data_IF_145269027877
#
_entry.id   IF_145269027877
#
_cell.length_a   1.000
_cell.length_b   1.000
_cell.length_c   1.000
_cell.angle_alpha   90.00
_cell.angle_beta   90.00
_cell.angle_gamma   90.00
#
_symmetry.space_group_name_H-M   'P 1'
#
loop_
_entity.id
_entity.type
_entity.pdbx_description
1 polymer ?
#
# COMPACT_ATOMS: atom_id res chain seq x y z
N UNK A 1 9.68 -7.56 -11.29
CA UNK A 1 8.66 -7.39 -10.64
C UNK A 1 8.39 -5.86 -11.05
N UNK A 2 7.77 -6.03 -11.74
CA UNK A 2 7.44 -3.76 -11.59
C UNK A 2 6.86 -3.56 -11.05
N UNK A 3 6.57 -4.05 -9.93
CA UNK A 3 5.49 -3.39 -8.82
C UNK A 3 6.31 -3.68 -7.18
N UNK A 4 6.29 -3.31 -6.46
CA UNK A 4 6.73 -3.27 -4.84
C UNK A 4 5.25 -3.32 -4.09
N UNK A 5 5.33 -4.65 -3.24
CA UNK A 5 4.54 -4.21 -2.04
C UNK A 5 5.15 -4.33 -0.87
N UNK A 6 4.75 -3.90 0.33
CA UNK A 6 4.92 -3.06 1.91
C UNK A 6 4.32 -2.72 2.33
N UNK A 7 4.10 -3.54 3.76
CA UNK A 7 3.62 -2.91 4.99
C UNK A 7 4.32 -1.85 5.40
N UNK A 8 4.11 -0.78 5.54
CA UNK A 8 5.05 0.98 6.07
C UNK A 8 4.43 0.51 7.42
N UNK A 9 3.45 0.75 8.15
CA UNK A 9 3.43 0.89 9.07
C UNK A 9 1.63 1.06 9.86
N UNK A 10 0.87 1.64 11.30
CA UNK A 10 -0.11 1.41 12.02
C UNK A 10 0.07 2.87 12.13
N UNK A 11 -1.28 2.99 11.44
CA UNK A 11 -1.75 5.02 11.59
C UNK A 11 -3.45 4.77 12.23
N UNK A 12 -3.53 6.14 12.95
CA UNK A 12 -5.17 6.47 12.88
C UNK A 12 -6.08 6.69 11.83
N UNK A 13 -7.18 6.06 12.08
CA UNK A 13 -7.48 6.04 10.46
C UNK A 13 -8.37 7.42 9.33
N UNK A 14 -8.32 8.88 10.55
CA UNK A 14 -8.27 10.13 10.13
C UNK A 14 -6.88 10.46 9.54
N UNK A 15 -6.12 9.65 10.13
CA UNK A 15 -4.70 9.98 9.76
C UNK A 15 -4.10 9.53 8.35
N UNK A 16 -4.51 8.43 8.18
CA UNK A 16 -4.60 7.66 6.88
C UNK A 16 -5.58 8.80 6.05
N UNK A 17 -6.95 8.98 6.04
CA UNK A 17 -7.51 9.60 5.37
C UNK A 17 -7.17 10.65 4.66
N UNK A 18 -6.45 11.56 5.39
CA UNK A 18 -5.90 12.71 5.37
C UNK A 18 -4.30 12.38 4.27
N UNK A 19 -3.57 11.53 4.20
CA UNK A 19 -2.89 11.25 3.56
C UNK A 19 -2.73 10.87 1.96
N UNK A 20 -4.35 10.12 2.19
CA UNK A 20 -4.68 9.53 0.97
C UNK A 20 -5.55 10.58 0.13
N UNK A 21 -5.76 11.68 0.66
CA UNK A 21 -6.59 12.97 -0.03
C UNK A 21 -5.32 13.20 -0.68
N UNK A 22 -4.15 13.28 -0.14
CA UNK A 22 -3.34 14.28 -0.74
C UNK A 22 -2.13 13.23 -1.90
N UNK A 23 -2.21 11.72 -1.82
CA UNK A 23 -1.68 11.36 -2.55
C UNK A 23 -2.37 10.59 -3.93
N UNK A 24 -3.73 10.95 -3.83
CA UNK A 24 -4.58 10.55 -4.50
C UNK A 24 -5.60 11.78 -5.63
N UNK A 25 -5.01 12.81 -5.64
CA UNK A 25 -5.45 13.94 -6.38
C UNK A 25 -5.03 13.67 -7.79
N UNK A 26 -3.84 12.47 -8.19
CA UNK A 26 -3.53 12.69 -9.62
C UNK A 26 -3.87 11.11 -10.07
N UNK A 27 -4.63 10.44 -10.76
CA UNK A 27 -4.13 9.16 -11.62
C UNK A 27 -3.00 8.64 -12.07
N UNK A 28 -1.92 10.03 -12.47
CA UNK A 28 -0.30 9.14 -13.10
C UNK A 28 0.56 9.72 -11.72
N UNK A 29 0.24 8.30 -10.55
CA UNK A 29 0.49 8.29 -9.57
C UNK A 29 1.94 7.34 -9.50
N UNK A 30 3.10 7.22 -9.00
CA UNK A 30 3.50 6.18 -9.01
C UNK A 30 3.80 5.05 -7.31
N UNK A 31 2.58 5.77 -6.52
CA UNK A 31 2.40 5.04 -5.26
C UNK A 31 1.08 5.01 -5.58
N UNK A 32 0.62 3.98 -4.46
CA UNK A 32 -1.32 3.81 -4.12
C UNK A 32 -0.54 3.27 -2.58
N UNK A 33 -1.52 3.78 -1.55
CA UNK A 33 -1.39 3.47 -0.38
C UNK A 33 -2.64 2.38 0.03
N UNK A 34 -2.55 1.33 1.17
CA UNK A 34 -4.07 0.33 1.16
C UNK A 34 -3.74 0.11 2.50
N UNK A 35 -5.13 0.39 3.13
CA UNK A 35 -5.42 0.57 4.44
C UNK A 35 -5.97 -0.66 4.76
N UNK A 36 -6.36 -1.37 6.13
CA UNK A 36 -7.11 -2.57 6.90
C UNK A 36 -7.74 -2.36 7.84
N UNK A 37 -8.53 -2.30 8.98
CA UNK A 37 -8.75 -2.67 10.13
C UNK A 37 -7.70 -4.63 10.36
N UNK A 38 -7.44 -4.92 9.09
CA UNK A 38 -6.87 -6.44 9.49
C UNK A 38 -5.94 -6.82 8.58
N UNK A 39 -4.94 -7.13 9.38
CA UNK A 39 -3.59 -7.61 8.75
C UNK A 39 -3.67 -8.60 8.34
N UNK A 40 -4.18 -9.13 7.02
CA UNK A 40 -4.76 -10.25 6.41
C UNK A 40 -4.28 -10.10 4.70
N UNK A 41 -4.15 -10.91 3.80
CA UNK A 41 -3.82 -10.48 2.42
C UNK A 41 -5.13 -10.19 1.59
N UNK A 42 -6.52 -11.23 2.11
CA UNK A 42 -7.75 -10.58 2.01
C UNK A 42 -8.24 -9.40 2.07
N UNK A 43 -7.52 -9.11 3.07
CA UNK A 43 -8.16 -7.49 3.49
C UNK A 43 -7.39 -6.40 2.78
N UNK A 44 -6.34 -6.57 2.42
CA UNK A 44 -5.66 -5.81 1.55
C UNK A 44 -5.89 -5.89 0.29
N UNK A 45 -6.60 -7.05 -0.64
CA UNK A 45 -6.57 -7.62 -2.13
C UNK A 45 -8.19 -6.34 -1.90
N UNK A 46 -8.92 -6.73 -0.96
CA UNK A 46 -10.55 -5.61 -0.80
C UNK A 46 -9.85 -4.36 -0.63
N UNK A 47 -8.97 -3.83 -0.42
CA UNK A 47 -8.70 -2.47 -0.33
C UNK A 47 -8.17 -1.75 -1.48
N UNK A 48 -7.47 -2.83 -2.26
CA UNK A 48 -7.16 -2.10 -3.52
C UNK A 48 -8.65 -2.08 -4.85
N UNK A 49 -9.70 -2.70 -4.40
CA UNK A 49 -10.99 -1.79 -4.95
C UNK A 49 -11.40 -0.80 -4.60
N UNK A 50 -11.06 -0.07 -3.17
CA UNK A 50 -11.40 0.75 -2.55
C UNK A 50 -11.03 2.10 -3.00
N UNK A 51 -9.75 2.24 -4.16
CA UNK A 51 -9.26 3.41 -4.62
C UNK A 51 -9.68 4.02 -5.28
N UNK A 52 -10.13 5.48 -4.64
CA UNK A 52 -10.97 6.72 -5.52
C UNK A 52 -9.71 7.14 -6.17
N UNK A 53 -9.75 6.69 -7.93
CA UNK A 53 -9.31 6.80 -8.97
C UNK A 53 -7.83 6.08 -9.07
N UNK A 54 -8.56 4.44 -9.53
CA UNK A 54 -7.06 3.48 -9.39
C UNK A 54 -6.44 3.65 -10.79
N UNK A 55 -4.94 3.39 -10.26
CA UNK A 55 -4.02 4.06 -11.54
C UNK A 55 -4.14 3.00 -12.49
N UNK A 56 -3.78 3.37 -14.36
CA UNK A 56 -3.64 2.19 -14.89
C UNK A 56 -2.58 1.36 -15.11
N UNK A 57 -2.78 0.61 -13.74
CA UNK A 57 -1.42 -0.56 -13.61
C UNK A 57 -2.17 -2.20 -13.78
N UNK A 58 -1.47 -2.94 -13.52
CA UNK A 58 -1.43 -4.18 -14.03
C UNK A 58 -1.69 -4.52 -12.49
N UNK A 59 -3.40 -4.60 -12.22
CA UNK A 59 -4.07 -4.87 -10.86
C UNK A 59 -3.46 -6.45 -10.99
N UNK A 60 -3.13 -7.16 -11.88
CA UNK A 60 -2.98 -8.87 -12.07
C UNK A 60 -1.61 -9.15 -10.80
N UNK A 61 -0.48 -8.25 -11.64
CA UNK A 61 0.75 -8.52 -11.32
C UNK A 61 1.01 -7.35 -9.71
N UNK A 62 0.09 -6.78 -9.61
CA UNK A 62 0.16 -6.22 -8.12
C UNK A 62 -0.39 -6.88 -7.23
N UNK A 63 -1.04 -7.63 -7.20
CA UNK A 63 -2.16 -9.11 -6.30
C UNK A 63 -1.16 -9.99 -6.65
N UNK A 64 -0.53 -10.52 -7.56
CA UNK A 64 0.39 -11.27 -7.78
C UNK A 64 2.06 -10.83 -6.82
N UNK A 65 2.51 -9.70 -6.63
CA UNK A 65 3.28 -9.21 -5.77
C UNK A 65 2.84 -9.53 -4.33
N UNK A 66 1.91 -8.88 -4.32
CA UNK A 66 1.21 -8.92 -2.50
C UNK A 66 1.15 -10.27 -2.41
N UNK A 67 0.61 -11.25 -3.34
CA UNK A 67 0.97 -12.90 -2.54
C UNK A 67 2.50 -13.23 -2.30
N UNK A 68 2.95 -12.59 -3.11
CA UNK A 68 5.03 -13.23 -3.16
C UNK A 68 4.99 -12.46 -1.87
N UNK A 69 4.76 -11.20 -1.42
CA UNK A 69 4.86 -10.34 -0.09
C UNK A 69 5.03 -11.01 0.97
N UNK A 70 3.25 -11.78 0.86
CA UNK A 70 3.02 -12.77 2.35
C UNK A 70 3.58 -14.10 2.40
N UNK A 71 4.08 -14.77 0.98
CA UNK A 71 4.31 -16.31 1.28
C UNK A 71 6.13 -16.07 1.61
N UNK A 72 6.83 -14.42 1.80
CA UNK A 72 8.13 -14.67 1.89
C UNK A 72 8.34 -14.39 3.00
N UNK A 73 7.20 -13.39 3.66
CA UNK A 73 7.42 -12.32 5.03
C UNK A 73 6.42 -12.98 6.17
N UNK A 74 6.19 -14.30 6.04
CA UNK A 74 5.30 -14.88 7.54
C UNK A 74 5.97 -14.01 8.37
N UNK A 75 6.93 -14.17 9.41
CA UNK A 75 7.41 -13.15 10.35
C UNK A 75 6.96 -12.00 10.41
N UNK A 76 7.27 -11.31 9.53
CA UNK A 76 6.91 -9.88 9.82
C UNK A 76 5.46 -9.82 9.68
N UNK A 77 4.74 -10.48 8.74
CA UNK A 77 3.48 -10.22 8.93
C UNK A 77 2.58 -10.67 9.92
N UNK A 78 3.38 -11.34 11.37
CA UNK A 78 2.72 -11.70 12.71
C UNK A 78 3.17 -10.80 13.08
N UNK A 79 4.48 -10.31 13.34
CA UNK A 79 4.29 -9.12 13.49
C UNK A 79 3.67 -7.80 13.82
N UNK A 80 3.26 -7.48 12.96
CA UNK A 80 2.10 -6.18 12.37
C UNK A 80 0.85 -6.97 12.88
N UNK A 81 0.23 -8.09 12.82
CA UNK A 81 -0.76 -8.47 12.93
C UNK A 81 -0.94 -8.40 15.10
N UNK A 82 0.40 -8.50 15.58
CA UNK A 82 0.41 -8.32 16.89
C UNK A 82 0.09 -6.57 17.48
N UNK A 83 1.31 -5.58 16.57
CA UNK A 83 1.33 -4.45 16.59
C UNK A 83 -0.01 -3.44 16.40
N UNK A 84 -0.82 -4.28 15.59
CA UNK A 84 -2.29 -3.90 15.38
C UNK A 84 -3.20 -4.24 16.58
N UNK A 85 -3.18 -5.09 16.79
CA UNK A 85 -3.87 -5.62 17.85
C UNK A 85 -3.75 -4.47 19.08
N UNK A 86 -2.31 -4.34 19.47
CA UNK A 86 -1.99 -3.41 20.23
C UNK A 86 -2.57 -2.20 20.08
N UNK A 87 -2.58 -1.69 18.77
CA UNK A 87 -2.71 -0.40 18.99
C UNK A 87 -4.10 0.14 19.16
N UNK A 88 -5.25 -0.85 19.03
CA UNK A 88 -6.43 -0.34 19.32
C UNK A 88 -7.52 -0.35 18.03
N UNK A 89 -8.83 0.04 17.97
CA UNK A 89 -9.81 -0.15 17.32
C UNK A 89 -9.71 1.12 15.90
N UNK A 90 -9.32 2.19 16.67
CA UNK A 90 -9.60 3.02 15.62
C UNK A 90 -7.89 3.54 14.60
N UNK A 91 -7.24 2.33 14.28
CA UNK A 91 -5.99 2.42 14.14
C UNK A 91 -5.87 1.25 12.64
N UNK A 92 -5.34 1.76 11.49
CA UNK A 92 -5.40 0.79 10.24
C UNK A 92 -4.24 0.48 9.86
N UNK A 93 -3.75 -0.90 9.46
CA UNK A 93 -2.64 -1.10 9.22
C UNK A 93 -2.48 -0.67 7.58
N UNK A 94 -1.45 -0.07 7.48
CA UNK A 94 -1.01 0.53 6.25
C UNK A 94 0.02 -0.02 5.39
N UNK A 95 -0.27 -0.20 4.26
CA UNK A 95 0.38 -0.87 2.68
C UNK A 95 0.69 0.54 2.12
N UNK A 96 2.08 -0.05 0.78
CA UNK A 96 2.30 0.78 -0.15
C UNK A 96 2.58 0.21 -1.16
N UNK A 97 1.50 0.07 -2.56
CA UNK A 97 2.17 0.03 -3.97
C UNK A 97 2.92 0.92 -4.40
N UNK A 98 3.63 0.21 -5.05
CA UNK A 98 4.84 1.18 -5.50
C UNK A 98 4.78 0.18 -6.86
N UNK A 99 4.39 1.33 -8.25
CA UNK A 99 4.63 0.96 -9.40
C UNK A 99 6.58 1.61 -9.77
N UNK A 100 7.64 1.20 -9.70
CA UNK A 100 8.98 0.84 -9.72
C UNK A 100 9.68 1.61 -11.43
N UNK A 101 8.43 1.71 -12.64
CA UNK A 101 9.03 2.16 -13.38
C UNK A 101 8.62 3.52 -13.32
N UNK A 102 7.32 4.02 -12.76
CA UNK A 102 6.57 4.71 -12.38
C UNK A 102 7.54 5.84 -11.74
N UNK A 103 7.83 5.29 -10.35
CA UNK A 103 8.78 5.75 -9.71
C UNK A 103 10.00 5.74 -9.93
N UNK A 104 10.83 5.09 -10.96
CA UNK A 104 11.81 5.67 -11.31
C UNK A 104 11.84 6.85 -12.28
N UNK A 105 11.04 6.93 -13.34
CA UNK A 105 10.85 8.01 -14.19
C UNK A 105 10.75 9.54 -13.02
N UNK A 106 10.14 9.35 -11.93
CA UNK A 106 9.62 10.72 -11.34
C UNK A 106 10.86 10.75 -10.68
N UNK A 107 11.75 10.06 -9.77
CA UNK A 107 12.92 10.52 -9.36
C UNK A 107 13.79 11.05 -10.18
N UNK A 108 14.15 10.04 -11.54
CA UNK A 108 14.95 11.02 -12.72
C UNK A 108 14.39 12.50 -12.87
N UNK A 109 13.01 12.60 -13.25
CA UNK A 109 12.48 14.00 -13.67
C UNK A 109 13.13 14.86 -12.17
N UNK A 110 13.15 14.18 -11.27
CA UNK A 110 13.49 15.36 -10.05
C UNK A 110 15.10 15.81 -9.95
N UNK A 111 16.02 14.88 -10.39
CA UNK A 111 17.17 14.74 -10.66
C UNK A 111 17.58 16.26 -12.02
N UNK A 112 17.33 15.73 -12.97
CA UNK A 112 17.02 16.77 -14.19
C UNK A 112 16.51 18.15 -13.94
N UNK A 113 16.32 18.23 -12.95
CA UNK A 113 15.54 19.84 -12.26
C UNK A 113 16.99 20.31 -11.05
#
# INVERSE_FOLDING_TARGET
MNYNFEIIGITPVLTFFNYQQEVEVSPKRSKAYLASYQCTLDAFIKSTKMIPQKPEWNWDEVIGTMINFWLKHEDSIRQWQLELKSAGKENLIVARVANLDALRTEFETLLEN
#
